data_IF_607273442733
#
_entry.id   IF_607273442733
#
_cell.length_a   1.000
_cell.length_b   1.000
_cell.length_c   1.000
_cell.angle_alpha   90.00
_cell.angle_beta   90.00
_cell.angle_gamma   90.00
#
_symmetry.space_group_name_H-M   'P 1'
#
loop_
_entity.id
_entity.type
_entity.pdbx_description
1 polymer ?
#
# COMPACT_ATOMS: atom_id res chain seq x y z
N UNK A 1 -2.68 -23.77 -2.62
CA UNK A 1 -2.52 -22.29 -2.42
C UNK A 1 -1.77 -21.85 -3.54
N UNK A 2 -1.88 -20.43 -3.87
CA UNK A 2 -0.77 -19.96 -4.93
C UNK A 2 0.64 -19.09 -4.40
N UNK A 3 1.92 -18.96 -4.55
CA UNK A 3 2.92 -18.56 -4.43
C UNK A 3 3.34 -17.37 -4.44
N UNK A 4 2.21 -17.00 -6.10
CA UNK A 4 2.44 -15.21 -6.36
C UNK A 4 1.34 -15.59 -7.21
N UNK A 5 0.94 -13.97 -7.45
CA UNK A 5 0.14 -13.67 -8.51
C UNK A 5 0.33 -14.03 -9.92
N UNK A 6 1.39 -14.44 -10.07
CA UNK A 6 1.74 -14.90 -11.33
C UNK A 6 1.06 -16.23 -11.36
N UNK A 7 1.54 -17.06 -10.35
CA UNK A 7 1.45 -18.20 -10.53
C UNK A 7 -0.41 -18.40 -10.85
N UNK A 8 -0.58 -18.02 -10.11
CA UNK A 8 -2.37 -17.86 -9.98
C UNK A 8 -2.48 -17.97 -11.24
N UNK A 9 -2.66 -16.54 -11.74
CA UNK A 9 -2.71 -15.75 -13.24
C UNK A 9 -2.73 -17.19 -14.34
N UNK A 10 -1.14 -17.62 -14.37
CA UNK A 10 -0.92 -18.66 -15.43
C UNK A 10 -1.75 -19.78 -15.08
N UNK A 11 -1.74 -20.14 -13.61
CA UNK A 11 -2.44 -21.46 -13.67
C UNK A 11 -4.08 -21.50 -14.48
N UNK A 12 -5.05 -20.24 -14.32
CA UNK A 12 -6.00 -19.95 -14.75
C UNK A 12 -6.01 -19.50 -16.31
N UNK A 13 -4.94 -19.52 -16.72
CA UNK A 13 -4.56 -19.16 -18.22
C UNK A 13 -5.20 -18.02 -18.66
N UNK A 14 -4.64 -16.39 -17.69
CA UNK A 14 -4.63 -15.29 -18.18
C UNK A 14 -3.15 -14.73 -17.49
N UNK A 15 -3.20 -13.47 -18.31
CA UNK A 15 -1.57 -13.19 -18.02
C UNK A 15 -1.78 -12.11 -16.82
N UNK A 16 -0.31 -11.80 -16.43
CA UNK A 16 -0.51 -11.00 -15.26
C UNK A 16 -1.17 -9.54 -15.52
N UNK A 17 -1.32 -9.48 -16.49
CA UNK A 17 -2.03 -8.21 -17.33
C UNK A 17 -2.50 -8.45 -18.07
N UNK A 18 -4.01 -9.05 -18.16
CA UNK A 18 -5.08 -9.73 -18.67
C UNK A 18 -5.93 -8.06 -18.42
N UNK A 19 -4.98 -6.92 -19.01
CA UNK A 19 -6.00 -5.42 -19.27
C UNK A 19 -6.54 -5.47 -20.14
N UNK A 20 -8.14 -6.43 -20.11
CA UNK A 20 -9.28 -5.62 -20.65
C UNK A 20 -9.30 -3.96 -20.21
N UNK A 21 -8.24 -3.46 -21.09
CA UNK A 21 -8.54 -2.31 -21.52
C UNK A 21 -10.05 -1.56 -21.16
N UNK A 22 -10.97 -1.65 -20.09
CA UNK A 22 -12.38 -1.45 -19.74
C UNK A 22 -12.74 -0.50 -20.38
N UNK A 23 -13.23 -0.95 -21.68
CA UNK A 23 -13.93 -0.16 -22.90
C UNK A 23 -15.21 0.74 -22.41
N UNK A 24 -14.65 1.70 -22.35
CA UNK A 24 -15.73 2.63 -21.26
C UNK A 24 -16.52 3.79 -22.32
N UNK A 25 -16.31 3.40 -23.89
CA UNK A 25 -16.97 4.36 -24.42
C UNK A 25 -18.86 3.88 -24.18
N UNK A 26 -18.82 3.08 -23.91
CA UNK A 26 -20.66 3.27 -23.02
C UNK A 26 -20.98 3.12 -22.06
N UNK A 27 -20.51 3.35 -20.65
CA UNK A 27 -20.54 2.87 -19.10
C UNK A 27 -20.01 4.56 -18.23
N UNK A 28 -19.72 5.47 -19.62
CA UNK A 28 -19.55 6.90 -18.24
C UNK A 28 -18.85 6.77 -17.32
N UNK A 29 -17.60 6.04 -17.23
CA UNK A 29 -16.01 5.81 -16.83
C UNK A 29 -15.52 6.97 -16.44
N UNK A 30 -16.35 7.75 -15.09
CA UNK A 30 -15.30 8.64 -14.32
C UNK A 30 -14.79 7.66 -14.02
N UNK A 31 -13.92 6.79 -14.20
CA UNK A 31 -12.95 5.87 -12.64
C UNK A 31 -11.83 6.73 -12.68
N UNK A 32 -11.44 7.52 -12.00
CA UNK A 32 -10.33 7.58 -11.18
C UNK A 32 -9.34 6.62 -11.20
N UNK A 33 -9.95 5.46 -11.46
CA UNK A 33 -8.97 4.10 -11.21
C UNK A 33 -8.27 3.49 -12.34
N UNK A 34 -6.90 3.46 -12.42
CA UNK A 34 -6.82 2.44 -13.65
C UNK A 34 -5.22 2.06 -13.17
N UNK A 35 -4.94 1.08 -13.31
CA UNK A 35 -3.51 0.36 -13.38
C UNK A 35 -2.44 1.21 -14.03
N UNK A 36 -1.82 1.31 -13.44
CA UNK A 36 -0.21 1.82 -14.70
C UNK A 36 0.98 1.57 -14.41
N UNK A 37 1.37 1.79 -15.43
CA UNK A 37 3.23 1.01 -15.04
C UNK A 37 4.39 1.97 -14.71
N UNK A 38 3.49 3.11 -14.21
CA UNK A 38 4.70 4.27 -13.98
C UNK A 38 5.23 3.54 -12.11
N UNK A 39 6.40 4.15 -11.89
CA UNK A 39 7.07 3.43 -11.22
C UNK A 39 5.84 4.09 -9.60
N UNK A 40 5.86 3.38 -8.76
CA UNK A 40 5.05 3.73 -7.66
C UNK A 40 6.38 4.45 -6.90
N UNK A 41 6.23 5.60 -7.22
CA UNK A 41 7.26 6.85 -6.74
C UNK A 41 7.49 7.34 -4.99
N UNK A 42 6.39 6.96 -4.23
CA UNK A 42 6.34 6.81 -3.08
C UNK A 42 4.97 6.32 -2.57
N UNK A 43 5.06 4.65 -2.42
CA UNK A 43 4.09 4.22 -1.62
C UNK A 43 4.55 4.48 -0.31
N UNK A 44 3.29 4.75 0.83
CA UNK A 44 3.92 4.97 2.29
C UNK A 44 2.50 3.85 2.89
N UNK A 45 3.18 3.82 3.84
CA UNK A 45 2.11 2.64 4.86
C UNK A 45 1.98 3.73 6.23
N UNK A 46 0.63 3.74 6.80
CA UNK A 46 0.55 3.98 8.50
C UNK A 46 0.22 3.21 8.63
N UNK A 47 0.96 2.80 10.06
CA UNK A 47 0.56 1.94 11.42
C UNK A 47 -0.53 2.75 12.40
N UNK A 48 -1.44 2.17 12.63
CA UNK A 48 -1.66 2.56 14.24
C UNK A 48 -1.50 2.12 14.70
N UNK A 49 -2.00 2.36 16.65
CA UNK A 49 -1.52 1.33 17.91
C UNK A 49 -1.92 0.45 17.81
N UNK A 50 -2.63 -0.25 17.14
CA UNK A 50 -3.47 -1.56 17.20
C UNK A 50 -2.43 -2.42 16.04
N UNK A 51 -1.41 -2.09 15.30
CA UNK A 51 -0.57 -2.81 14.33
C UNK A 51 -1.45 -2.63 13.12
N UNK A 52 -2.68 -2.13 12.90
CA UNK A 52 -3.50 -2.32 11.86
C UNK A 52 -2.74 -1.19 10.78
N UNK A 53 -3.05 -1.66 9.46
CA UNK A 53 -2.01 -0.83 7.96
C UNK A 53 -2.94 0.12 7.27
N UNK A 54 -2.59 1.18 7.20
CA UNK A 54 -3.33 1.84 5.80
C UNK A 54 -2.47 2.07 4.63
N UNK A 55 -2.95 2.17 3.28
CA UNK A 55 -1.89 2.76 2.51
C UNK A 55 -2.17 4.22 2.25
N UNK A 56 -0.84 4.81 1.94
CA UNK A 56 -1.19 6.30 2.02
C UNK A 56 -0.54 6.33 0.41
N UNK A 57 -0.64 6.79 -0.27
CA UNK A 57 0.16 7.17 -1.48
C UNK A 57 -0.30 8.99 -1.95
N UNK A 58 0.84 9.29 -2.37
CA UNK A 58 0.91 10.75 -2.65
C UNK A 58 1.55 10.92 -3.85
N UNK A 59 0.48 10.44 -5.44
CA UNK A 59 1.13 10.80 -6.36
C UNK A 59 1.41 12.36 -6.93
N UNK A 60 2.58 12.62 -7.28
CA UNK A 60 3.69 13.64 -6.97
C UNK A 60 2.57 14.47 -7.51
N UNK A 61 2.00 14.53 -8.38
CA UNK A 61 1.75 16.62 -9.03
C UNK A 61 0.11 16.56 -8.95
N UNK A 62 -0.61 15.22 -8.49
CA UNK A 62 -2.21 15.19 -7.95
C UNK A 62 -2.72 15.18 -6.61
N UNK A 63 -3.49 15.87 -5.94
CA UNK A 63 -4.26 15.45 -5.11
C UNK A 63 -4.65 13.70 -4.42
N UNK A 64 -4.35 13.44 -3.47
CA UNK A 64 -4.39 11.89 -3.76
C UNK A 64 -6.05 11.99 -3.53
N UNK A 65 -6.51 10.60 -4.22
CA UNK A 65 -8.03 10.64 -3.66
C UNK A 65 -8.14 10.12 -2.23
N UNK A 66 -9.34 10.43 -1.78
CA UNK A 66 -9.49 10.20 -0.45
C UNK A 66 -8.81 9.14 0.27
N UNK A 67 -9.16 7.80 -0.16
CA UNK A 67 -9.08 6.45 0.29
C UNK A 67 -7.67 5.94 0.65
N UNK A 68 -6.69 7.15 -0.03
CA UNK A 68 -5.37 7.23 -0.27
C UNK A 68 -4.34 7.73 0.71
N UNK A 69 -5.41 9.00 1.03
CA UNK A 69 -5.21 10.18 1.51
C UNK A 69 -3.94 10.26 3.07
N UNK A 70 -3.42 10.77 3.28
CA UNK A 70 -2.71 10.29 4.66
C UNK A 70 -3.43 10.56 6.14
N UNK A 71 -4.95 11.19 5.99
CA UNK A 71 -6.13 10.89 6.71
C UNK A 71 -6.60 9.44 6.70
N UNK A 72 -6.87 9.04 5.27
CA UNK A 72 -8.08 8.18 5.39
C UNK A 72 -8.29 7.03 6.53
N UNK A 73 -9.15 6.50 6.56
CA UNK A 73 -9.49 6.01 7.50
C UNK A 73 -9.45 4.55 7.39
N UNK A 74 -8.86 3.59 6.36
CA UNK A 74 -8.95 2.78 5.49
C UNK A 74 -7.97 1.30 6.26
N UNK A 75 -8.05 1.23 7.43
CA UNK A 75 -6.36 0.50 8.36
C UNK A 75 -7.41 -1.14 7.99
N UNK A 76 -6.23 -2.19 7.64
CA UNK A 76 -6.36 -3.64 7.91
C UNK A 76 -5.57 -4.34 8.25
N UNK A 77 -6.09 -5.66 8.29
CA UNK A 77 -4.93 -6.30 9.58
C UNK A 77 -4.15 -6.97 8.81
N UNK A 78 -2.96 -6.32 9.83
CA UNK A 78 -1.74 -7.61 9.15
C UNK A 78 -1.14 -8.08 10.11
N UNK A 79 -0.42 -9.25 9.57
CA UNK A 79 -0.07 -10.52 10.50
C UNK A 79 1.51 -10.39 10.47
N UNK A 80 1.62 -9.59 11.71
CA UNK A 80 3.43 -9.12 12.17
C UNK A 80 4.01 -10.42 12.28
N UNK A 81 5.05 -10.68 11.83
CA UNK A 81 5.91 -11.84 12.15
C UNK A 81 6.39 -11.75 13.92
N UNK A 82 6.16 -10.53 14.57
CA UNK A 82 6.74 -10.74 15.78
C UNK A 82 5.80 -10.01 16.19
N UNK A 83 5.37 -9.83 18.30
CA UNK A 83 4.44 -9.04 18.73
C UNK A 83 4.69 -7.38 18.48
N UNK A 84 5.92 -7.28 17.86
CA UNK A 84 6.39 -6.09 17.42
C UNK A 84 6.14 -5.18 16.11
N UNK A 85 5.67 -3.95 16.24
CA UNK A 85 5.19 -3.46 14.88
C UNK A 85 5.53 -1.95 15.35
N UNK A 86 5.36 -1.11 14.08
CA UNK A 86 6.09 0.30 13.86
C UNK A 86 4.60 1.42 14.80
N UNK A 87 5.48 1.84 16.27
CA UNK A 87 4.36 2.21 16.87
C UNK A 87 4.87 4.07 17.50
N UNK A 88 4.31 4.90 17.69
CA UNK A 88 5.10 6.02 18.21
C UNK A 88 6.13 5.91 19.41
N UNK A 89 5.52 5.05 20.31
CA UNK A 89 6.10 4.76 21.44
C UNK A 89 7.63 3.73 20.99
N UNK A 90 8.05 3.72 19.76
CA UNK A 90 8.74 2.63 19.67
C UNK A 90 9.69 3.28 18.84
N UNK A 91 9.65 4.72 18.81
CA UNK A 91 10.22 5.89 17.59
C UNK A 91 9.82 4.86 15.93
N UNK A 92 8.81 4.18 16.01
CA UNK A 92 8.49 3.36 14.44
C UNK A 92 9.63 2.37 14.10
N UNK A 93 10.19 1.88 15.09
CA UNK A 93 11.05 1.08 14.98
C UNK A 93 10.50 -0.97 15.27
N UNK A 94 10.81 -1.34 14.56
CA UNK A 94 10.93 -2.98 14.32
C UNK A 94 12.13 -3.26 15.32
N UNK A 95 11.49 -3.67 16.44
CA UNK A 95 12.69 -4.28 17.52
C UNK A 95 14.55 -4.53 16.83
N UNK A 96 15.21 -3.71 17.15
CA UNK A 96 16.85 -4.14 17.86
C UNK A 96 17.74 -4.50 15.96
N UNK A 97 17.05 -5.55 15.36
CA UNK A 97 17.79 -6.20 14.05
C UNK A 97 16.97 -6.42 12.75
N UNK A 98 15.86 -6.22 12.44
CA UNK A 98 15.20 -6.20 10.95
C UNK A 98 15.38 -5.42 10.20
N UNK A 99 15.39 -5.45 9.01
CA UNK A 99 15.96 -4.30 8.07
C UNK A 99 14.90 -2.86 8.43
N UNK A 100 15.56 -2.35 8.92
CA UNK A 100 15.00 -0.54 9.09
C UNK A 100 13.71 -0.40 7.53
N UNK A 101 12.63 -0.01 7.59
CA UNK A 101 11.82 0.90 6.77
C UNK A 101 12.67 2.66 6.94
N UNK A 102 13.57 2.41 5.82
CA UNK A 102 14.60 3.46 6.33
C UNK A 102 14.36 4.56 6.41
N UNK A 103 13.05 5.51 6.35
CA UNK A 103 12.55 6.51 6.57
C UNK A 103 10.98 6.51 6.92
N UNK A 104 10.62 6.02 8.24
CA UNK A 104 9.70 6.53 8.73
C UNK A 104 9.21 7.52 9.99
N UNK A 105 7.98 8.47 9.68
CA UNK A 105 7.86 9.70 10.47
C UNK A 105 6.56 9.41 11.82
N UNK A 106 6.79 9.87 12.54
CA UNK A 106 5.30 10.13 13.64
C UNK A 106 4.45 11.00 13.39
N UNK A 107 3.24 10.87 12.75
CA UNK A 107 2.03 12.27 12.48
C UNK A 107 1.15 11.18 13.12
N UNK A 108 0.60 12.24 14.49
CA UNK A 108 -0.67 11.55 15.08
C UNK A 108 -0.83 10.70 15.65
N UNK A 109 0.25 10.40 16.40
CA UNK A 109 0.33 8.81 17.30
C UNK A 109 0.83 7.74 15.73
N UNK A 110 0.55 7.63 14.69
CA UNK A 110 0.80 6.92 13.22
C UNK A 110 2.09 7.16 13.06
N UNK A 111 2.64 5.57 12.90
CA UNK A 111 3.70 5.41 12.00
C UNK A 111 3.68 5.64 10.59
N UNK A 112 4.30 6.70 9.77
CA UNK A 112 4.51 6.33 8.52
C UNK A 112 5.42 5.99 7.63
N UNK A 113 5.44 4.90 7.38
CA UNK A 113 6.63 4.75 6.64
C UNK A 113 6.68 4.30 5.08
N UNK A 114 7.84 5.31 4.75
CA UNK A 114 8.13 4.41 2.94
C UNK A 114 8.05 3.18 2.81
N UNK A 115 7.51 2.68 1.41
CA UNK A 115 7.69 1.17 1.26
C UNK A 115 8.38 1.26 -0.29
N UNK A 116 9.04 0.75 -0.41
CA UNK A 116 9.42 0.02 -1.95
C UNK A 116 8.76 -1.45 -2.31
N UNK A 117 7.95 -1.01 -3.59
CA UNK A 117 6.94 -2.17 -4.12
C UNK A 117 7.81 -3.09 -5.48
N UNK A 118 8.66 -4.16 -5.05
CA UNK A 118 9.15 -4.28 -6.02
C UNK A 118 8.57 -5.38 -6.53
#
# INVERSE_FOLDING_TARGET
>A
AFASAETRCTSANVSLCDFDTVDCSDQGCGSDYFWTSAPCASVKVKVDTDGRVAIVHKPGIWSPSSHVASDNPNFFRVQWTSTVFPMSSNNCTLSSNGPLPTMCNIVDDMCICEVSIA
#
